data_IF_755592916601
#
_entry.id   IF_755592916601
#
_cell.length_a   1.000
_cell.length_b   1.000
_cell.length_c   1.000
_cell.angle_alpha   90.00
_cell.angle_beta   90.00
_cell.angle_gamma   90.00
#
_symmetry.space_group_name_H-M   'P 1'
#
loop_
_entity.id
_entity.type
_entity.pdbx_description
1 polymer ?
#
# COMPACT_ATOMS: atom_id res chain seq x y z
N UNK A 1 -7.68 -25.36 -5.73
CA UNK A 1 -7.82 -24.13 -4.83
C UNK A 1 -6.85 -23.98 -3.65
N UNK A 2 -5.50 -22.93 -4.38
CA UNK A 2 -4.35 -23.13 -3.67
C UNK A 2 -4.38 -22.11 -2.49
N UNK A 3 -4.34 -22.21 -1.38
CA UNK A 3 -4.37 -21.31 0.01
C UNK A 3 -2.68 -20.84 0.07
N UNK A 4 -2.64 -19.48 -0.82
CA UNK A 4 -1.50 -18.61 -0.01
C UNK A 4 -1.22 -18.77 1.15
N UNK A 5 0.06 -19.37 1.51
CA UNK A 5 0.46 -19.41 3.16
C UNK A 5 1.78 -18.74 2.76
N UNK A 6 1.65 -16.76 2.80
CA UNK A 6 2.43 -16.06 2.62
C UNK A 6 2.96 -15.35 3.78
N UNK A 7 4.32 -16.54 4.19
CA UNK A 7 5.18 -16.17 5.00
C UNK A 7 6.42 -15.32 4.71
N UNK A 8 5.94 -14.45 3.51
CA UNK A 8 7.33 -13.62 3.36
C UNK A 8 6.54 -12.28 4.17
N UNK A 9 7.71 -12.16 4.91
CA UNK A 9 7.98 -10.80 5.62
C UNK A 9 7.68 -9.09 4.57
N UNK A 10 7.12 -8.47 4.01
CA UNK A 10 7.45 -7.29 3.25
C UNK A 10 8.87 -7.09 3.03
N UNK A 11 9.63 -7.02 3.68
CA UNK A 11 10.91 -6.58 2.81
C UNK A 11 11.66 -7.57 2.25
N UNK A 12 10.73 -8.74 1.33
CA UNK A 12 11.60 -9.29 0.66
C UNK A 12 10.94 -9.30 -0.50
N UNK A 13 10.03 -8.33 -1.08
CA UNK A 13 8.97 -8.61 -2.25
C UNK A 13 9.42 -7.34 -3.42
N UNK A 14 10.53 -7.53 -3.81
CA UNK A 14 11.02 -6.45 -4.93
C UNK A 14 11.16 -7.06 -6.37
N UNK A 15 10.98 -8.03 -6.31
CA UNK A 15 11.32 -8.91 -7.69
C UNK A 15 10.06 -9.46 -8.34
N UNK A 16 8.72 -9.56 -8.25
CA UNK A 16 7.60 -10.20 -9.09
C UNK A 16 7.08 -9.08 -8.78
N UNK A 17 6.58 -7.67 -8.86
CA UNK A 17 5.66 -6.83 -9.46
C UNK A 17 6.20 -6.80 -11.28
N UNK A 18 5.26 -6.76 -11.86
CA UNK A 18 5.49 -6.59 -13.41
C UNK A 18 6.50 -5.33 -13.26
N UNK A 19 6.79 -5.39 -14.38
CA UNK A 19 7.42 -4.02 -14.89
C UNK A 19 6.78 -2.60 -15.67
N UNK A 20 5.19 -3.39 -15.31
CA UNK A 20 4.09 -2.38 -15.60
C UNK A 20 3.00 -1.78 -14.53
N UNK A 21 3.38 -2.41 -13.92
CA UNK A 21 2.49 -2.04 -12.49
C UNK A 21 3.14 -1.32 -12.10
N UNK A 22 2.51 -0.01 -11.46
CA UNK A 22 3.03 0.90 -10.43
C UNK A 22 2.68 0.24 -9.12
N UNK A 23 3.67 0.40 -8.05
CA UNK A 23 3.12 0.05 -6.67
C UNK A 23 3.89 0.95 -5.70
N UNK A 24 3.03 1.04 -4.44
CA UNK A 24 3.19 2.25 -3.50
C UNK A 24 3.43 1.56 -2.41
N UNK A 25 4.64 1.53 -1.55
CA UNK A 25 4.67 0.79 0.06
C UNK A 25 4.64 1.87 0.59
N UNK A 26 3.86 1.91 1.26
CA UNK A 26 3.00 2.98 2.27
C UNK A 26 3.04 2.00 3.73
N UNK A 27 3.67 3.66 4.82
CA UNK A 27 4.30 2.49 6.50
C UNK A 27 3.24 3.93 7.11
N UNK A 28 2.82 3.18 8.02
CA UNK A 28 2.04 4.58 8.95
C UNK A 28 3.04 3.77 10.14
N UNK A 29 2.76 5.06 10.88
CA UNK A 29 3.46 4.45 12.85
C UNK A 29 3.50 3.38 13.31
N UNK A 30 2.27 3.07 13.70
CA UNK A 30 1.23 1.93 14.32
C UNK A 30 0.50 0.98 13.86
N UNK A 31 0.48 -0.37 13.98
CA UNK A 31 -0.36 -1.40 13.79
C UNK A 31 -1.79 -0.96 13.13
N UNK A 32 -2.08 0.27 14.37
CA UNK A 32 -3.48 0.51 14.53
C UNK A 32 -4.43 1.61 13.92
N UNK A 33 -3.53 2.68 13.45
CA UNK A 33 -3.86 3.50 12.42
C UNK A 33 -3.68 3.02 11.05
N UNK A 34 -3.02 1.78 10.83
CA UNK A 34 -2.91 0.66 9.70
C UNK A 34 -4.21 0.48 9.18
N UNK A 35 -5.07 0.07 10.64
CA UNK A 35 -6.36 -0.50 10.30
C UNK A 35 -7.73 1.01 9.44
N UNK A 36 -7.33 2.28 10.20
CA UNK A 36 -7.70 3.31 9.18
C UNK A 36 -7.23 3.75 8.29
N UNK A 37 -6.16 3.67 7.82
CA UNK A 37 -5.21 3.84 6.44
C UNK A 37 -5.60 2.95 5.68
N UNK A 38 -6.03 1.70 5.83
CA UNK A 38 -7.04 0.47 5.09
C UNK A 38 -8.04 1.27 4.44
N UNK A 39 -9.22 1.39 5.63
CA UNK A 39 -10.28 2.09 5.02
C UNK A 39 -10.63 3.17 4.47
N UNK A 40 -9.27 4.45 4.54
CA UNK A 40 -9.68 5.47 4.00
C UNK A 40 -8.68 4.93 2.45
N UNK A 41 -8.44 4.31 2.47
CA UNK A 41 -7.60 3.73 0.94
C UNK A 41 -9.04 2.57 0.68
N UNK A 42 -9.55 2.35 0.80
CA UNK A 42 -10.95 1.47 0.46
C UNK A 42 -11.93 2.33 -0.46
N UNK A 43 -11.96 4.18 0.75
CA UNK A 43 -12.56 4.84 -0.58
C UNK A 43 -12.38 5.61 -1.59
N UNK A 44 -11.34 5.07 -1.82
CA UNK A 44 -10.26 5.06 -3.51
C UNK A 44 -10.34 3.80 -3.93
N UNK A 45 -10.86 2.94 -3.83
CA UNK A 45 -10.90 1.73 -4.48
C UNK A 45 -11.03 1.83 -6.08
N UNK A 46 -11.81 2.61 -6.77
CA UNK A 46 -11.83 2.80 -8.18
C UNK A 46 -10.14 3.47 -9.24
N UNK A 47 -8.97 3.78 -7.87
CA UNK A 47 -8.11 4.52 -8.00
C UNK A 47 -7.10 3.59 -7.55
N UNK A 48 -7.12 3.20 -6.44
CA UNK A 48 -6.02 2.62 -5.71
C UNK A 48 -6.68 1.19 -4.93
N UNK A 49 -5.93 0.21 -5.35
CA UNK A 49 -5.72 -1.28 -4.90
C UNK A 49 -4.93 -1.65 -3.99
N UNK A 50 -5.43 -1.94 -2.59
CA UNK A 50 -4.02 -2.54 -1.59
C UNK A 50 -4.22 -3.72 -2.29
N UNK A 51 -2.62 -4.09 -2.11
CA UNK A 51 -2.06 -5.91 -2.99
C UNK A 51 -1.55 -6.32 -1.88
N UNK A 52 -1.42 -5.75 -0.92
CA UNK A 52 -0.79 -6.39 0.49
C UNK A 52 -0.39 -5.48 1.42
N UNK A 53 -0.38 -6.18 2.72
CA UNK A 53 -0.26 -5.64 4.17
C UNK A 53 0.34 -6.71 5.42
N UNK A 54 1.50 -5.75 6.38
CA UNK A 54 2.00 -6.32 7.31
C UNK A 54 1.73 -5.15 8.34
N UNK A 55 0.79 -5.51 8.93
CA UNK A 55 0.42 -4.70 10.22
C UNK A 55 0.91 -4.53 11.41
N UNK A 56 2.04 -5.71 11.45
CA UNK A 56 3.23 -5.70 12.51
C UNK A 56 4.10 -5.32 13.02
N UNK A 57 4.74 -4.68 11.24
CA UNK A 57 5.48 -3.15 10.93
C UNK A 57 4.47 -2.02 9.96
N UNK A 58 3.05 -1.92 10.04
CA UNK A 58 2.67 -0.93 9.37
C UNK A 58 2.99 -0.62 8.43
N UNK A 59 3.42 -1.99 7.34
CA UNK A 59 3.43 -1.54 6.05
C UNK A 59 2.21 -1.82 4.81
N UNK A 60 2.37 -0.94 4.15
CA UNK A 60 1.21 -1.90 2.53
C UNK A 60 1.56 -1.18 1.70
N UNK A 61 1.51 -2.25 0.80
CA UNK A 61 1.37 -2.22 -0.42
C UNK A 61 0.13 -2.15 -1.69
N UNK A 62 0.48 -0.64 -1.97
CA UNK A 62 -0.48 -0.16 -3.21
C UNK A 62 -0.38 -0.33 -4.25
N UNK A 63 -1.27 -0.44 -5.30
CA UNK A 63 -1.32 -0.60 -6.67
C UNK A 63 -2.20 0.47 -6.98
N UNK A 64 -2.16 1.79 -8.06
CA UNK A 64 -3.04 2.41 -8.33
C UNK A 64 -3.08 2.72 -9.96
N UNK A 65 -4.45 2.98 -10.53
CA UNK A 65 -4.18 3.46 -11.89
C UNK A 65 -3.53 4.48 -12.10
N UNK A 66 -3.03 4.97 -13.37
CA UNK A 66 -2.41 6.16 -13.91
C UNK A 66 -2.54 7.22 -12.84
N UNK A 67 -4.24 7.20 -13.13
CA UNK A 67 -4.49 8.54 -12.59
C UNK A 67 -4.68 8.89 -11.26
N UNK A 68 -4.85 7.55 -10.39
CA UNK A 68 -4.47 7.15 -8.57
C UNK A 68 -3.19 7.34 -8.56
N UNK A 69 -2.20 7.37 -9.41
CA UNK A 69 -0.55 7.25 -9.25
C UNK A 69 -0.23 8.57 -8.82
N UNK A 70 -1.04 9.16 -9.91
CA UNK A 70 -0.62 10.66 -9.52
C UNK A 70 -1.46 11.44 -8.61
N UNK A 71 -2.48 11.20 -8.32
CA UNK A 71 -3.14 11.60 -7.06
C UNK A 71 -2.79 10.78 -5.67
N UNK A 72 -2.42 9.75 -5.80
CA UNK A 72 -1.40 9.22 -4.61
C UNK A 72 -1.23 10.42 -3.18
N UNK A 73 -0.05 10.87 -3.82
CA UNK A 73 0.19 12.14 -2.65
C UNK A 73 -0.54 12.73 -2.34
N UNK A 74 -0.97 13.00 -2.80
CA UNK A 74 -2.34 14.02 -2.29
C UNK A 74 -3.29 13.48 -1.33
N UNK A 75 -4.06 12.36 -1.96
CA UNK A 75 -4.83 11.01 -0.65
C UNK A 75 -3.84 10.91 0.17
N UNK A 76 -2.64 10.56 0.17
CA UNK A 76 -1.63 10.40 1.20
C UNK A 76 -1.97 11.33 2.44
N UNK A 77 -1.30 12.46 1.95
CA UNK A 77 -1.51 14.02 2.29
C UNK A 77 -2.99 14.36 3.63
N UNK A 78 -4.24 14.08 2.57
CA UNK A 78 -5.43 13.82 2.95
C UNK A 78 -5.77 13.12 4.31
N UNK A 79 -5.08 12.10 4.52
CA UNK A 79 -5.22 10.88 5.52
C UNK A 79 -5.12 11.94 6.93
N UNK A 80 -6.30 11.53 8.07
CA UNK A 80 -5.57 11.59 9.45
C UNK A 80 -4.33 11.61 9.96
N UNK A 81 -4.02 10.17 9.77
CA UNK A 81 -2.87 9.54 10.17
C UNK A 81 -1.80 9.37 8.62
N UNK A 82 -0.82 10.48 8.74
CA UNK A 82 -0.09 10.62 7.60
C UNK A 82 0.93 9.23 7.85
N UNK A 83 1.14 8.83 6.22
CA UNK A 83 2.49 7.66 6.48
C UNK A 83 3.95 8.32 7.00
N UNK A 84 4.32 7.29 7.58
CA UNK A 84 6.27 7.65 8.10
C UNK A 84 6.89 7.57 7.19
N UNK A 85 6.68 6.78 6.31
CA UNK A 85 7.41 6.34 5.09
C UNK A 85 6.54 5.72 4.09
N UNK A 86 7.31 6.54 2.67
CA UNK A 86 6.80 6.25 1.10
C UNK A 86 7.92 5.55 0.37
N UNK A 87 7.11 4.13 -0.04
CA UNK A 87 8.13 3.82 -1.43
C UNK A 87 7.47 3.57 -2.43
N UNK A 88 8.00 4.11 -3.72
CA UNK A 88 7.67 3.99 -4.96
C UNK A 88 8.45 3.11 -5.72
N UNK A 89 7.71 1.57 -6.75
CA UNK A 89 8.40 0.93 -7.26
C UNK A 89 8.43 1.50 -8.52
N UNK A 90 10.14 1.61 -9.07
CA UNK A 90 10.55 2.77 -10.88
C UNK A 90 9.79 1.39 -11.89
#
# INVERSE_FOLDING_TARGET
MNRYKGNRRLTHWIEEVSTMERVAFIRFADGQASGLGLRLLEGYTHLINVVAVEPAQGWYAVHATPDGWTELPAILTSLPHRPVEIRYSC
#
